data_IF_290427307796
#
_entry.id   IF_290427307796
#
_cell.length_a   1.000
_cell.length_b   1.000
_cell.length_c   1.000
_cell.angle_alpha   90.00
_cell.angle_beta   90.00
_cell.angle_gamma   90.00
#
_symmetry.space_group_name_H-M   'P 1'
#
loop_
_entity.id
_entity.type
_entity.pdbx_description
1 polymer ?
#
# COMPACT_ATOMS: atom_id res chain seq x y z
N UNK A 1 5.99 4.49 32.27
CA UNK A 1 5.72 3.49 31.21
C UNK A 1 5.86 4.28 29.76
N UNK A 2 7.27 4.44 29.37
CA UNK A 2 7.55 5.14 27.77
C UNK A 2 7.54 4.06 26.99
N UNK A 3 6.47 3.32 26.57
CA UNK A 3 6.61 2.00 26.16
C UNK A 3 6.31 1.35 24.79
N UNK A 4 5.61 2.33 24.23
CA UNK A 4 5.86 2.32 23.12
C UNK A 4 6.55 3.32 22.23
N UNK A 5 8.07 3.05 21.52
CA UNK A 5 8.94 3.70 21.16
C UNK A 5 8.01 4.32 19.88
N UNK A 6 8.83 5.99 19.37
CA UNK A 6 8.05 6.47 18.38
C UNK A 6 8.02 5.83 17.16
N UNK A 7 8.88 5.23 17.16
CA UNK A 7 8.81 4.00 15.71
C UNK A 7 7.11 3.44 15.97
N UNK A 8 7.26 2.67 16.76
CA UNK A 8 5.72 2.01 16.33
C UNK A 8 4.70 2.35 16.37
N UNK A 9 4.39 3.48 17.27
CA UNK A 9 3.30 4.64 16.34
C UNK A 9 3.00 5.22 15.04
N UNK A 10 4.27 5.04 14.64
CA UNK A 10 4.04 5.60 13.21
C UNK A 10 4.23 4.48 12.69
N UNK A 11 4.49 3.51 12.71
CA UNK A 11 4.03 2.13 11.62
C UNK A 11 2.55 1.40 12.00
N UNK A 12 2.12 2.10 13.33
CA UNK A 12 0.45 2.04 13.63
C UNK A 12 -0.17 2.62 12.75
N UNK A 13 -0.01 3.90 12.83
CA UNK A 13 -1.11 4.95 12.18
C UNK A 13 -0.51 4.36 10.28
N UNK A 14 0.04 3.91 10.05
CA UNK A 14 0.11 3.80 8.93
C UNK A 14 -0.53 2.30 8.34
N UNK A 15 -0.34 1.67 9.09
CA UNK A 15 -1.29 0.15 9.66
C UNK A 15 -2.85 0.59 9.57
N UNK A 16 -3.33 1.57 10.30
CA UNK A 16 -4.47 1.64 10.59
C UNK A 16 -5.03 2.66 9.34
N UNK A 17 -4.37 3.23 8.28
CA UNK A 17 -4.77 4.09 7.28
C UNK A 17 -5.37 2.88 5.89
N UNK A 18 -4.00 2.06 6.11
CA UNK A 18 -4.33 1.11 4.90
C UNK A 18 -5.36 -0.25 5.44
N UNK A 19 -5.50 -0.34 6.90
CA UNK A 19 -6.87 -0.67 7.06
C UNK A 19 -8.14 -0.33 6.92
N UNK A 20 -8.47 1.18 7.01
CA UNK A 20 -8.96 2.24 6.49
C UNK A 20 -9.61 2.47 4.89
N UNK A 21 -8.13 2.20 4.22
CA UNK A 21 -8.20 1.81 2.81
C UNK A 21 -8.69 0.47 2.19
N UNK A 22 -8.73 -0.39 2.84
CA UNK A 22 -9.07 -1.76 2.83
C UNK A 22 -10.82 -2.15 3.21
N UNK A 23 -11.14 -1.06 4.74
CA UNK A 23 -12.45 -1.15 4.51
C UNK A 23 -12.70 -0.24 3.59
N UNK A 24 -12.58 0.57 3.24
CA UNK A 24 -13.58 1.18 1.96
C UNK A 24 -13.96 0.57 0.89
N UNK A 25 -13.02 -0.47 0.69
CA UNK A 25 -12.90 -1.79 -0.45
C UNK A 25 -13.69 -2.73 -0.55
N UNK A 26 -13.83 -2.96 0.74
CA UNK A 26 -14.47 -3.95 1.83
C UNK A 26 -15.70 -3.96 2.29
N UNK A 27 -15.92 -3.22 3.04
CA UNK A 27 -17.11 -2.28 3.85
C UNK A 27 -16.85 -3.15 5.54
N UNK A 28 -17.72 -2.41 6.40
CA UNK A 28 -17.59 -2.46 7.60
C UNK A 28 -17.92 -4.01 8.02
N UNK A 29 -18.86 -4.92 7.14
CA UNK A 29 -19.39 -6.20 7.65
C UNK A 29 -18.43 -7.32 7.66
N UNK A 30 -17.79 -7.39 6.27
CA UNK A 30 -16.93 -7.55 6.37
C UNK A 30 -15.70 -7.90 7.41
N UNK A 31 -15.27 -6.80 7.68
CA UNK A 31 -14.58 -6.96 8.69
C UNK A 31 -14.82 -7.58 10.33
N UNK A 32 -16.34 -7.78 10.38
CA UNK A 32 -17.06 -7.94 11.55
C UNK A 32 -17.20 -9.81 11.13
N UNK A 33 -17.42 -9.88 10.38
CA UNK A 33 -17.59 -11.47 9.71
C UNK A 33 -16.99 -12.37 9.16
N UNK A 34 -15.53 -11.64 9.14
CA UNK A 34 -14.28 -12.23 8.85
C UNK A 34 -13.20 -11.62 9.81
N UNK A 35 -12.84 -12.17 11.10
CA UNK A 35 -11.59 -11.33 11.89
C UNK A 35 -10.65 -11.70 11.69
N UNK A 36 -10.67 -13.05 11.79
CA UNK A 36 -9.32 -13.48 11.01
C UNK A 36 -8.65 -12.61 9.84
N UNK A 37 -9.34 -12.52 8.54
CA UNK A 37 -8.96 -11.95 7.87
C UNK A 37 -8.29 -10.69 8.02
N UNK A 38 -9.38 -9.85 8.99
CA UNK A 38 -8.83 -8.29 9.74
C UNK A 38 -7.73 -8.42 10.13
N UNK A 39 -7.57 -9.44 11.04
CA UNK A 39 -6.25 -9.40 12.00
C UNK A 39 -4.73 -9.78 11.01
N UNK A 40 -5.05 -10.35 9.99
CA UNK A 40 -4.48 -11.27 8.99
C UNK A 40 -3.64 -9.90 7.94
N UNK A 41 -4.61 -9.15 7.65
CA UNK A 41 -4.48 -7.72 7.07
C UNK A 41 -3.86 -6.73 8.00
N UNK A 42 -3.92 -6.67 9.16
CA UNK A 42 -3.31 -5.53 10.10
C UNK A 42 -2.20 -6.02 9.84
N UNK A 43 -1.60 -7.39 10.52
CA UNK A 43 -0.18 -7.53 10.18
C UNK A 43 0.57 -7.53 8.92
N UNK A 44 -0.07 -7.80 7.76
CA UNK A 44 0.63 -7.67 6.59
C UNK A 44 0.81 -6.14 6.41
N UNK A 45 0.08 -4.84 7.03
CA UNK A 45 0.56 -3.79 7.31
C UNK A 45 1.41 -2.75 7.85
N UNK A 46 1.31 -3.55 9.23
CA UNK A 46 2.63 -4.07 10.22
C UNK A 46 3.56 -4.08 9.88
N UNK A 47 4.00 -5.59 9.34
CA UNK A 47 4.88 -5.92 9.34
C UNK A 47 5.76 -5.05 7.88
N UNK A 48 4.92 -4.59 6.97
CA UNK A 48 5.40 -4.33 5.33
C UNK A 48 5.72 -2.89 6.01
N UNK A 49 5.10 -2.07 6.87
CA UNK A 49 5.67 -0.63 7.46
C UNK A 49 6.68 -0.86 8.86
N UNK A 50 6.52 -1.81 8.98
CA UNK A 50 7.82 -1.96 9.94
C UNK A 50 9.24 -2.20 9.32
N UNK A 51 9.32 -3.08 7.91
CA UNK A 51 10.03 -3.01 7.44
C UNK A 51 10.50 -1.76 6.29
N UNK A 52 9.28 -1.12 6.14
CA UNK A 52 9.55 -0.20 5.02
C UNK A 52 10.00 1.32 6.10
N UNK A 53 9.82 1.49 7.35
CA UNK A 53 10.31 2.83 7.87
C UNK A 53 11.83 2.28 8.19
N UNK A 54 12.15 0.65 8.44
CA UNK A 54 13.81 0.37 8.69
C UNK A 54 14.80 0.89 7.77
N UNK A 55 13.98 0.63 6.20
CA UNK A 55 14.83 0.92 5.00
C UNK A 55 14.65 2.55 5.17
N UNK A 56 13.51 3.58 5.35
CA UNK A 56 13.59 4.58 5.41
C UNK A 56 14.57 5.26 6.45
N UNK A 57 15.00 4.84 7.69
CA UNK A 57 15.51 4.97 8.60
C UNK A 57 17.20 4.54 8.18
N UNK A 58 17.16 3.82 7.45
CA UNK A 58 18.97 2.94 7.50
C UNK A 58 19.18 3.71 5.86
N UNK A 59 18.46 3.62 4.86
CA UNK A 59 18.88 4.67 3.64
C UNK A 59 18.56 5.59 3.25
N UNK A 60 17.88 6.69 4.10
CA UNK A 60 17.01 7.96 4.01
C UNK A 60 16.43 7.84 2.91
N UNK A 61 15.37 6.87 2.43
CA UNK A 61 14.67 7.00 1.74
C UNK A 61 14.16 8.23 0.79
N UNK A 62 14.13 8.71 -0.46
CA UNK A 62 13.50 10.04 -1.24
C UNK A 62 11.99 9.08 -1.38
N UNK A 63 11.05 9.94 -2.04
CA UNK A 63 9.58 9.13 -2.45
C UNK A 63 9.79 8.72 -3.54
N UNK A 64 10.59 8.94 -4.81
CA UNK A 64 10.47 8.19 -5.27
C UNK A 64 11.11 6.45 -4.92
N UNK A 65 11.43 6.48 -4.27
CA UNK A 65 12.63 5.05 -3.11
C UNK A 65 11.43 4.29 -2.92
N UNK A 66 9.99 4.76 -2.04
CA UNK A 66 9.47 4.86 -1.09
C UNK A 66 8.51 4.27 -2.40
N UNK A 67 8.16 5.04 -3.47
CA UNK A 67 7.02 4.64 -4.70
C UNK A 67 7.57 2.83 -4.53
N UNK A 68 8.99 3.00 -5.19
CA UNK A 68 9.46 1.56 -5.96
C UNK A 68 9.36 0.46 -4.96
N UNK A 69 9.24 0.55 -3.22
CA UNK A 69 9.32 -0.54 -2.33
C UNK A 69 7.87 -0.90 -2.33
N UNK A 70 6.85 0.48 -2.18
CA UNK A 70 5.35 0.27 -1.97
C UNK A 70 5.06 -0.74 -3.29
N UNK A 71 5.48 -0.25 -4.51
CA UNK A 71 5.36 -0.96 -5.96
C UNK A 71 5.44 -2.18 -5.60
N UNK A 72 7.00 -2.54 -5.32
CA UNK A 72 7.50 -4.03 -5.12
C UNK A 72 6.53 -5.05 -4.10
N UNK A 73 6.41 -4.35 -3.01
CA UNK A 73 5.77 -5.12 -2.08
C UNK A 73 4.19 -5.31 -2.61
N UNK A 74 3.38 -4.74 -2.42
CA UNK A 74 2.29 -4.66 -3.65
C UNK A 74 1.74 -5.65 -5.06
N UNK A 75 3.03 -6.19 -5.40
CA UNK A 75 2.79 -6.77 -6.64
C UNK A 75 2.21 -8.30 -5.94
N UNK A 76 2.78 -8.36 -4.55
CA UNK A 76 2.86 -9.96 -3.92
C UNK A 76 1.17 -9.51 -3.10
N UNK A 77 0.33 -8.68 -2.44
CA UNK A 77 -0.67 -8.76 -2.30
C UNK A 77 -1.79 -8.78 -3.48
N UNK A 78 -1.70 -7.85 -4.52
CA UNK A 78 -2.17 -7.80 -5.85
C UNK A 78 -1.85 -9.19 -6.49
N UNK A 79 -1.28 -10.10 -6.40
CA UNK A 79 -1.07 -11.28 -7.20
C UNK A 79 -1.62 -12.55 -6.28
N UNK A 80 -1.18 -12.25 -5.11
CA UNK A 80 -1.61 -13.74 -4.00
C UNK A 80 -2.73 -13.48 -3.20
N UNK A 81 -2.91 -12.62 -2.85
CA UNK A 81 -4.18 -11.97 -1.56
C UNK A 81 -5.42 -11.70 -2.39
N UNK A 82 -5.06 -10.78 -3.53
CA UNK A 82 -6.33 -10.43 -4.25
C UNK A 82 -6.48 -11.19 -5.78
N UNK A 83 -5.44 -11.56 -5.98
CA UNK A 83 -5.50 -12.38 -7.67
C UNK A 83 -5.95 -10.92 -8.40
N UNK A 84 -5.97 -9.98 -8.35
CA UNK A 84 -6.50 -8.68 -9.24
C UNK A 84 -5.69 -8.73 -10.18
N UNK A 85 -4.52 -8.85 -10.33
CA UNK A 85 -3.19 -8.80 -11.29
C UNK A 85 -3.34 -9.61 -12.53
N UNK A 86 -4.28 -10.80 -11.89
CA UNK A 86 -4.89 -11.69 -13.56
C UNK A 86 -6.45 -11.49 -13.59
N UNK A 87 -6.93 -10.72 -13.02
CA UNK A 87 -8.51 -10.66 -13.61
C UNK A 87 -8.85 -9.50 -14.10
N UNK A 88 -9.54 -9.68 -15.46
CA UNK A 88 -9.88 -8.71 -16.17
C UNK A 88 -11.07 -8.29 -15.68
N UNK A 89 -12.03 -8.76 -15.33
CA UNK A 89 -13.16 -8.54 -14.77
C UNK A 89 -13.39 -6.93 -13.40
N UNK A 90 -12.50 -7.14 -12.99
CA UNK A 90 -12.08 -5.64 -11.96
C UNK A 90 -10.60 -4.58 -12.82
N UNK A 91 -11.38 -3.90 -12.91
CA UNK A 91 -10.66 -2.71 -14.03
C UNK A 91 -10.21 -3.17 -15.47
N UNK A 92 -11.21 -2.59 -15.97
CA UNK A 92 -11.27 -2.36 -17.62
C UNK A 92 -10.19 -2.45 -18.30
N UNK A 93 -9.22 -3.61 -17.35
CA UNK A 93 -7.44 -2.96 -18.37
C UNK A 93 -7.20 -3.96 -19.21
N UNK A 94 -6.27 -3.75 -20.31
CA UNK A 94 -5.39 -4.49 -21.18
C UNK A 94 -4.79 -5.62 -20.45
N UNK A 95 -5.25 -7.15 -20.66
CA UNK A 95 -3.82 -7.78 -20.32
C UNK A 95 -3.06 -7.72 -21.35
N UNK A 96 -1.29 -7.91 -20.79
CA UNK A 96 -0.73 -7.82 -21.23
C UNK A 96 0.65 -8.93 -20.99
N UNK A 97 0.48 -9.92 -21.26
CA UNK A 97 1.31 -10.84 -21.12
C UNK A 97 0.92 -12.07 -19.87
N UNK A 98 -0.68 -11.80 -19.73
CA UNK A 98 -1.47 -12.63 -18.77
C UNK A 98 -1.35 -11.75 -17.58
N UNK A 99 -1.04 -10.65 -17.54
CA UNK A 99 -0.87 -9.48 -16.19
C UNK A 99 -1.72 -8.19 -17.07
N UNK A 100 -2.77 -7.47 -15.99
CA UNK A 100 -3.80 -6.66 -15.79
C UNK A 100 -2.96 -5.56 -16.32
N UNK A 101 -2.94 -4.41 -16.74
CA UNK A 101 -2.17 -3.01 -17.13
C UNK A 101 -2.77 -2.35 -16.08
N UNK A 102 -4.04 -2.31 -16.08
CA UNK A 102 -4.78 -1.64 -15.54
C UNK A 102 -5.27 -1.37 -14.10
N UNK A 103 -4.87 -2.60 -13.68
CA UNK A 103 -4.57 -3.18 -12.37
C UNK A 103 -2.96 -2.32 -11.35
N UNK A 104 -2.18 -3.07 -12.45
CA UNK A 104 -0.87 -2.46 -12.35
C UNK A 104 -0.64 -0.87 -12.09
N UNK A 105 -1.41 -0.18 -12.69
CA UNK A 105 -1.02 1.23 -12.69
C UNK A 105 -1.28 1.75 -11.20
N UNK A 106 -3.33 1.64 -11.59
CA UNK A 106 -3.95 1.80 -10.65
C UNK A 106 -3.83 1.69 -9.34
N UNK A 107 -3.94 0.06 -9.02
CA UNK A 107 -3.63 -0.53 -7.73
C UNK A 107 -2.17 -0.83 -7.14
N UNK A 108 -1.21 -1.08 -7.84
CA UNK A 108 0.03 -1.07 -8.18
C UNK A 108 1.10 0.42 -7.98
N UNK A 109 0.63 1.52 -8.85
CA UNK A 109 1.18 2.94 -8.61
C UNK A 109 0.27 3.40 -7.88
N UNK A 110 -0.14 3.73 -8.25
CA UNK A 110 -1.40 5.29 -7.52
C UNK A 110 -1.63 4.26 -6.41
N UNK A 111 -2.68 3.17 -5.69
CA UNK A 111 -3.09 3.05 -4.68
C UNK A 111 -2.04 2.62 -3.83
N UNK A 112 -1.34 1.66 -3.96
CA UNK A 112 0.03 1.28 -3.08
C UNK A 112 1.23 1.94 -3.19
N UNK A 113 1.48 2.73 -4.11
CA UNK A 113 2.93 3.48 -4.16
C UNK A 113 2.39 4.99 -3.14
N UNK A 114 1.05 6.15 -3.95
CA UNK A 114 1.13 6.83 -3.70
C UNK A 114 0.44 7.06 -2.42
N UNK A 115 -1.02 6.35 -2.71
CA UNK A 115 -2.00 6.72 -1.58
C UNK A 115 -1.52 5.61 -0.08
N UNK A 116 -1.36 4.56 -0.21
CA UNK A 116 -1.05 4.03 0.92
C UNK A 116 0.06 3.81 1.49
N UNK A 117 1.12 4.28 0.08
CA UNK A 117 2.59 4.83 0.52
C UNK A 117 3.02 5.95 1.25
N UNK A 118 3.53 6.93 0.32
CA UNK A 118 3.69 7.98 0.42
C UNK A 118 2.82 9.36 1.19
N UNK A 119 1.18 9.05 0.55
CA UNK A 119 0.15 10.15 1.94
C UNK A 119 -0.07 9.43 2.83
N UNK A 120 0.10 8.02 3.08
CA UNK A 120 -0.14 7.58 4.47
C UNK A 120 1.11 8.06 5.38
N UNK A 121 2.28 7.66 5.13
CA UNK A 121 3.57 7.86 5.35
C UNK A 121 3.88 9.72 6.16
N UNK A 122 3.17 10.52 5.06
CA UNK A 122 3.02 11.82 5.40
C UNK A 122 1.89 11.98 6.61
N UNK A 123 0.89 11.82 6.64
CA UNK A 123 -0.02 11.74 7.45
C UNK A 123 0.46 10.84 9.01
N UNK A 124 1.13 9.92 8.71
CA UNK A 124 1.83 9.78 10.11
C UNK A 124 3.04 10.11 10.83
N UNK A 125 4.00 10.86 9.83
CA UNK A 125 4.67 11.92 10.28
C UNK A 125 4.03 13.27 11.21
N UNK A 126 3.35 13.51 9.98
CA UNK A 126 2.39 14.77 10.84
C UNK A 126 1.86 14.62 11.99
N UNK A 127 1.01 13.54 12.43
CA UNK A 127 0.76 12.60 13.33
C UNK A 127 1.69 12.95 14.54
N UNK A 128 2.67 12.71 14.29
CA UNK A 128 3.73 12.14 14.80
C UNK A 128 5.12 11.83 14.37
N UNK A 129 6.23 13.10 14.45
CA UNK A 129 7.58 13.44 13.63
C UNK A 129 8.26 12.17 13.86
N UNK A 130 8.99 11.62 12.85
CA UNK A 130 9.94 10.36 12.75
C UNK A 130 11.05 10.87 13.60
N UNK A 131 11.02 9.37 14.43
CA UNK A 131 12.51 9.96 15.41
C UNK A 131 13.78 9.40 14.09
N UNK A 132 14.48 10.06 13.48
CA UNK A 132 15.46 9.55 12.68
C UNK A 132 16.48 8.45 13.65
N UNK A 133 16.79 8.56 14.78
CA UNK A 133 17.70 7.65 15.55
C UNK A 133 17.10 6.47 16.08
N UNK A 134 15.80 5.89 15.90
CA UNK A 134 15.29 5.32 16.76
C UNK A 134 16.29 3.45 16.32
N UNK A 135 16.05 2.41 17.23
CA UNK A 135 16.48 1.09 16.80
C UNK A 135 16.13 0.41 15.39
N UNK A 136 17.00 0.21 14.72
CA UNK A 136 16.93 -0.21 13.83
C UNK A 136 15.89 -1.94 13.87
N UNK A 137 15.66 -2.28 12.72
CA UNK A 137 15.15 -3.71 12.17
C UNK A 137 16.05 -4.98 12.51
N UNK A 138 16.47 -5.72 13.64
CA UNK A 138 17.19 -7.13 13.46
C UNK A 138 16.80 -7.83 12.24
N UNK A 139 17.70 -8.87 11.74
CA UNK A 139 17.38 -9.68 10.95
C UNK A 139 15.93 -10.56 11.18
N UNK A 140 15.86 -11.21 12.30
CA UNK A 140 15.43 -11.75 12.99
C UNK A 140 13.60 -11.49 12.95
N UNK A 141 13.56 -9.73 12.82
CA UNK A 141 12.48 -9.25 12.63
C UNK A 141 12.03 -9.05 11.34
N UNK A 142 13.01 -8.85 10.28
CA UNK A 142 12.92 -8.79 9.13
C UNK A 142 12.42 -10.59 8.42
N UNK A 143 13.10 -11.54 8.95
CA UNK A 143 12.62 -12.75 9.12
C UNK A 143 11.19 -12.81 9.14
N UNK A 144 10.84 -12.58 10.50
CA UNK A 144 9.84 -13.08 11.23
C UNK A 144 8.57 -12.27 10.26
N UNK A 145 8.51 -10.57 9.93
CA UNK A 145 8.04 -10.01 9.05
C UNK A 145 7.59 -11.17 7.45
N UNK A 146 8.86 -11.13 7.19
CA UNK A 146 8.60 -11.77 5.60
C UNK A 146 8.14 -13.57 5.82
N UNK A 147 8.27 -14.64 6.49
CA UNK A 147 7.72 -15.07 6.98
C UNK A 147 6.10 -14.92 7.26
N UNK A 148 5.85 -14.09 7.91
CA UNK A 148 4.47 -13.74 8.04
C UNK A 148 3.83 -13.39 6.86
N UNK A 149 3.91 -12.17 5.75
CA UNK A 149 4.04 -12.31 4.85
C UNK A 149 3.52 -13.51 3.98
N UNK A 150 4.60 -14.34 3.85
CA UNK A 150 4.59 -15.26 3.03
C UNK A 150 3.30 -16.32 3.58
N UNK A 151 3.41 -16.68 4.55
CA UNK A 151 2.06 -17.15 5.36
C UNK A 151 0.61 -17.11 5.04
N UNK A 152 0.58 -15.58 5.44
CA UNK A 152 -0.45 -15.01 4.68
C UNK A 152 -1.26 -15.10 3.60
N UNK A 153 -0.03 -14.91 2.11
CA UNK A 153 0.07 -14.72 0.89
C UNK A 153 -0.32 -16.41 0.57
N UNK A 154 0.63 -17.68 1.23
CA UNK A 154 -0.23 -18.89 0.95
C UNK A 154 -1.41 -18.67 1.20
N UNK A 155 -1.68 -18.96 2.22
CA UNK A 155 -2.98 -18.82 2.80
C UNK A 155 -4.16 -18.77 1.85
N UNK A 156 -4.45 -17.29 1.64
CA UNK A 156 -4.92 -16.91 0.62
C UNK A 156 -5.07 -17.28 -0.55
N UNK A 157 -4.01 -17.29 -1.43
CA UNK A 157 -3.93 -18.21 -2.72
C UNK A 157 -4.44 -19.56 -2.76
N UNK A 158 -4.76 -20.59 -2.04
CA UNK A 158 -4.92 -21.66 -1.32
C UNK A 158 -7.03 -21.79 -1.50
N UNK A 159 -7.24 -20.54 -1.62
CA UNK A 159 -8.50 -19.99 -1.96
C UNK A 159 -9.04 -19.85 -3.24
N UNK A 160 -10.03 -20.63 -3.43
CA UNK A 160 -10.62 -21.13 -4.62
C UNK A 160 -11.60 -20.08 -5.65
N UNK A 161 -11.86 -19.08 -4.65
CA UNK A 161 -12.18 -17.91 -5.57
C UNK A 161 -11.48 -16.68 -5.98
N UNK A 162 -10.13 -16.74 -5.22
CA UNK A 162 -9.57 -15.97 -5.73
C UNK A 162 -8.53 -16.07 -6.95
N UNK A 163 -8.85 -15.29 -7.94
CA UNK A 163 -7.94 -15.34 -9.51
C UNK A 163 -6.37 -16.07 -9.60
N UNK A 164 -6.61 -16.32 -10.59
CA UNK A 164 -5.00 -17.32 -10.58
C UNK A 164 -4.52 -16.82 -12.08
N UNK A 165 -3.17 -16.71 -11.98
CA UNK A 165 -2.86 -16.26 -12.92
C UNK A 165 -1.86 -17.54 -14.00
N UNK A 166 -2.02 -17.04 -15.41
CA UNK A 166 -1.71 -18.33 -16.36
C UNK A 166 0.05 -18.16 -16.13
N UNK A 167 0.43 -19.87 -16.72
CA UNK A 167 2.20 -19.55 -16.35
C UNK A 167 2.42 -18.18 -17.14
N UNK A 168 1.92 -17.92 -17.94
CA UNK A 168 2.63 -16.36 -18.72
C UNK A 168 2.47 -15.17 -17.59
N UNK A 169 1.36 -15.19 -17.29
CA UNK A 169 1.25 -14.13 -16.28
C UNK A 169 2.18 -14.44 -15.20
N UNK A 170 2.13 -15.11 -14.32
CA UNK A 170 3.00 -15.70 -13.21
C UNK A 170 4.67 -15.13 -13.80
N UNK A 171 5.02 -15.70 -15.20
CA UNK A 171 6.20 -15.03 -15.98
C UNK A 171 6.67 -14.13 -15.78
N UNK A 172 5.48 -13.61 -15.98
CA UNK A 172 5.39 -11.67 -16.49
C UNK A 172 5.36 -10.74 -14.48
N UNK A 173 5.35 -11.56 -13.59
CA UNK A 173 5.11 -11.31 -12.33
C UNK A 173 6.30 -11.34 -11.97
N UNK A 174 7.20 -12.49 -12.03
CA UNK A 174 8.63 -13.03 -11.53
C UNK A 174 9.32 -11.90 -12.45
N UNK A 175 9.66 -11.42 -13.51
CA UNK A 175 10.06 -10.80 -14.57
C UNK A 175 9.91 -9.10 -13.87
N UNK A 176 8.65 -8.76 -13.71
CA UNK A 176 8.11 -7.51 -12.88
C UNK A 176 9.29 -7.20 -11.73
N UNK A 177 8.93 -7.99 -10.77
CA UNK A 177 9.37 -8.63 -9.34
C UNK A 177 11.17 -7.85 -9.79
N UNK A 178 11.97 -8.96 -9.84
CA UNK A 178 12.85 -8.66 -10.45
C UNK A 178 13.72 -7.12 -11.10
N UNK A 179 12.79 -6.67 -11.65
CA UNK A 179 13.22 -5.44 -12.43
C UNK A 179 13.09 -4.82 -11.10
N UNK A 180 11.77 -4.73 -10.49
CA UNK A 180 11.77 -3.53 -9.67
C UNK A 180 12.58 -3.43 -8.55
N UNK A 181 13.11 -4.70 -8.23
CA UNK A 181 14.24 -5.43 -7.16
C UNK A 181 15.09 -4.74 -7.37
N UNK A 182 15.66 -4.56 -8.81
CA UNK A 182 16.70 -4.34 -9.11
C UNK A 182 16.88 -2.98 -8.97
N UNK A 183 15.97 -2.71 -9.74
CA UNK A 183 15.69 -1.34 -9.43
C UNK A 183 15.83 -0.05 -8.32
N UNK A 184 15.22 -1.10 -6.84
CA UNK A 184 15.48 -0.74 -5.85
C UNK A 184 16.66 -1.03 -5.06
N UNK A 185 17.27 -1.78 -5.51
CA UNK A 185 18.80 -2.25 -5.36
C UNK A 185 19.13 -1.02 -5.26
N UNK A 186 19.36 -0.84 -6.65
CA UNK A 186 20.33 0.27 -7.35
C UNK A 186 20.00 1.67 -6.76
N UNK A 187 18.83 2.06 -6.59
CA UNK A 187 18.54 3.34 -5.99
C UNK A 187 18.51 3.66 -4.49
N UNK A 188 19.18 2.74 -3.84
CA UNK A 188 19.39 2.75 -2.49
C UNK A 188 21.10 2.49 -2.12
N UNK A 189 21.52 2.71 -3.74
CA UNK A 189 23.31 3.16 -3.88
C UNK A 189 23.41 4.83 -3.90
N UNK A 190 22.57 5.60 -3.79
CA UNK A 190 22.00 7.22 -4.22
C UNK A 190 22.38 7.66 -2.99
N UNK A 191 23.04 8.18 -2.35
CA UNK A 191 23.10 9.20 -1.10
C UNK A 191 21.86 9.93 -0.72
N UNK A 192 21.29 9.32 0.01
CA UNK A 192 19.56 10.18 0.54
C UNK A 192 19.93 11.29 1.19
N UNK A 193 18.90 12.27 1.68
CA UNK A 193 18.84 13.47 1.95
C UNK A 193 19.47 13.45 3.56
N UNK A 194 19.67 14.45 4.06
CA UNK A 194 20.00 14.76 5.56
C UNK A 194 19.02 14.09 6.22
N UNK A 195 18.73 13.77 7.58
CA UNK A 195 17.50 14.46 8.30
C UNK A 195 17.06 15.56 8.02
N UNK A 196 15.24 15.88 8.06
CA UNK A 196 14.85 17.29 8.00
C UNK A 196 13.49 17.30 8.86
N UNK A 197 13.46 17.90 9.73
CA UNK A 197 11.99 18.08 10.66
C UNK A 197 11.14 18.00 9.46
N UNK A 198 10.28 17.35 9.94
CA UNK A 198 8.96 17.09 8.65
C UNK A 198 8.27 18.62 8.86
N UNK A 199 7.89 19.19 7.56
CA UNK A 199 7.39 20.34 7.11
C UNK A 199 6.03 19.78 6.49
N UNK A 200 5.03 20.28 7.34
CA UNK A 200 3.26 20.28 6.82
C UNK A 200 3.73 21.10 5.55
N UNK A 201 2.53 20.30 4.24
CA UNK A 201 2.49 20.83 2.90
C UNK A 201 0.73 20.74 2.92
N UNK A 202 0.05 21.72 2.90
CA UNK A 202 -1.42 21.71 2.79
C UNK A 202 -2.17 20.46 1.57
N UNK A 203 -1.14 20.65 0.83
CA UNK A 203 -1.97 19.85 -0.32
C UNK A 203 -1.89 17.93 -0.27
N UNK A 204 -0.45 18.29 0.56
CA UNK A 204 -0.91 16.08 1.66
C UNK A 204 -1.54 16.36 2.59
N UNK A 205 -1.37 17.55 3.02
CA UNK A 205 -2.83 17.19 4.57
C UNK A 205 -4.29 17.26 3.70
N UNK A 206 -4.42 18.03 2.67
CA UNK A 206 -5.70 17.76 1.84
C UNK A 206 -6.06 16.37 1.18
N UNK A 207 -4.74 15.64 0.54
CA UNK A 207 -4.87 14.19 0.46
C UNK A 207 -4.92 13.12 1.34
N UNK A 208 -4.04 13.50 2.24
CA UNK A 208 -4.03 12.51 3.55
C UNK A 208 -5.53 12.62 4.07
N UNK A 209 -5.85 13.77 4.78
CA UNK A 209 -7.57 13.92 5.98
C UNK A 209 -8.71 13.69 5.13
N UNK A 210 -8.30 14.41 3.20
CA UNK A 210 -9.45 13.86 2.54
C UNK A 210 -9.91 12.27 2.13
N UNK A 211 -8.49 11.69 2.07
CA UNK A 211 -8.44 10.29 1.71
C UNK A 211 -9.39 9.99 3.37
N UNK A 212 -8.82 9.84 4.61
CA UNK A 212 -9.47 9.23 5.91
C UNK A 212 -11.33 9.61 5.34
N UNK A 213 -11.91 10.70 5.32
CA UNK A 213 -13.07 11.07 5.18
C UNK A 213 -13.56 10.36 4.03
N UNK A 214 -12.76 10.27 3.21
CA UNK A 214 -13.42 9.44 1.40
C UNK A 214 -13.61 8.09 1.86
N UNK A 215 -12.46 7.61 2.92
CA UNK A 215 -12.33 5.89 2.58
C UNK A 215 -13.51 5.79 3.96
N UNK A 216 -14.09 6.66 5.02
CA UNK A 216 -14.78 6.44 5.46
C UNK A 216 -15.76 6.33 5.69
N UNK A 217 -16.58 7.16 4.14
CA UNK A 217 -17.72 7.34 3.47
C UNK A 217 -17.99 6.02 2.98
N UNK A 218 -16.89 5.45 1.83
CA UNK A 218 -17.04 4.89 0.45
C UNK A 218 -17.15 3.17 1.38
N UNK A 219 -16.61 2.75 2.40
CA UNK A 219 -16.93 1.73 3.68
C UNK A 219 -18.37 1.41 3.79
N UNK A 220 -19.22 2.70 3.78
CA UNK A 220 -20.70 2.34 4.71
C UNK A 220 -21.83 1.94 3.28
N UNK A 221 -20.81 2.07 2.14
CA UNK A 221 -21.65 1.63 0.48
C UNK A 221 -21.99 0.57 0.50
N UNK A 222 -20.88 -0.55 1.37
CA UNK A 222 -21.06 -1.85 1.53
C UNK A 222 -22.07 -2.66 1.72
N UNK A 223 -23.23 -3.59 1.60
CA UNK A 223 -24.22 -4.25 2.07
C UNK A 223 -24.09 -5.13 1.79
N UNK A 224 -23.17 -6.28 2.50
CA UNK A 224 -23.46 -7.53 2.43
C UNK A 224 -22.72 -8.46 1.85
N UNK A 225 -22.23 -9.61 2.30
CA UNK A 225 -21.16 -10.41 1.65
C UNK A 225 -20.73 -10.88 0.25
N UNK A 226 -21.94 -10.35 -0.12
CA UNK A 226 -21.49 -11.30 -1.92
C UNK A 226 -20.47 -10.13 -2.32
N UNK A 227 -19.72 -10.40 -3.72
CA UNK A 227 -18.75 -10.37 -4.36
C UNK A 227 -18.64 -8.85 -4.80
N UNK A 228 -17.82 -7.87 -4.59
CA UNK A 228 -17.82 -6.50 -5.13
C UNK A 228 -18.83 -6.14 -6.60
N UNK A 229 -19.00 -7.32 -7.54
CA UNK A 229 -19.23 -6.78 -8.73
C UNK A 229 -20.54 -7.50 -8.80
N UNK A 230 -21.44 -7.69 -7.64
CA UNK A 230 -22.91 -8.27 -7.71
C UNK A 230 -23.84 -7.18 -6.85
N UNK A 231 -23.01 -5.83 -6.54
CA UNK A 231 -24.75 -4.85 -5.93
C UNK A 231 -23.71 -4.04 -6.60
N UNK A 232 -24.74 -2.72 -6.99
CA UNK A 232 -24.51 -1.09 -7.75
C UNK A 232 -24.16 -0.43 -7.00
N UNK A 233 -24.02 -0.61 -5.64
CA UNK A 233 -23.64 0.07 -5.08
C UNK A 233 -22.12 -0.22 -4.32
N UNK A 234 -21.62 -1.68 -4.32
CA UNK A 234 -20.22 -2.04 -4.09
C UNK A 234 -19.60 -1.44 -5.75
N UNK A 235 -20.02 -1.41 -6.44
CA UNK A 235 -19.27 -1.38 -7.83
C UNK A 235 -19.12 0.27 -7.85
N UNK A 236 -20.56 0.97 -7.79
CA UNK A 236 -20.00 2.47 -7.25
C UNK A 236 -19.18 3.13 -6.39
N UNK A 237 -18.80 1.92 -5.09
CA UNK A 237 -18.04 2.36 -4.24
C UNK A 237 -16.27 2.06 -4.68
N UNK A 238 -16.49 1.09 -5.66
CA UNK A 238 -14.71 0.81 -6.09
C UNK A 238 -14.57 1.90 -7.20
N UNK A 239 -15.55 2.26 -7.72
CA UNK A 239 -15.51 3.20 -8.83
C UNK A 239 -14.93 4.64 -8.02
N UNK A 240 -15.57 4.92 -7.36
CA UNK A 240 -15.47 6.51 -6.47
C UNK A 240 -14.14 6.05 -6.00
N UNK A 241 -13.69 5.09 -5.23
CA UNK A 241 -12.40 4.79 -4.62
C UNK A 241 -11.22 4.95 -5.47
N UNK A 242 -11.04 4.52 -7.06
CA UNK A 242 -10.72 4.65 -7.87
C UNK A 242 -10.44 6.25 -8.39
N UNK A 243 -11.43 6.47 -8.61
CA UNK A 243 -11.58 8.40 -8.97
C UNK A 243 -10.53 9.32 -8.02
N UNK A 244 -10.75 8.57 -6.79
CA UNK A 244 -9.92 9.25 -5.43
C UNK A 244 -8.38 8.85 -5.61
N UNK A 245 -8.12 7.51 -5.92
CA UNK A 245 -6.76 7.00 -6.03
C UNK A 245 -6.29 8.22 -7.48
N UNK A 246 -6.48 7.61 -8.59
CA UNK A 246 -6.62 8.66 -9.73
C UNK A 246 -6.38 10.26 -9.26
N UNK A 247 -7.27 10.64 -8.63
CA UNK A 247 -7.20 11.96 -8.36
C UNK A 247 -5.56 12.26 -7.30
N UNK A 248 -5.46 11.47 -6.47
CA UNK A 248 -4.11 11.32 -5.39
C UNK A 248 -3.11 10.93 -6.01
N UNK A 249 -3.13 10.42 -7.04
CA UNK A 249 -2.29 10.15 -8.29
C UNK A 249 -1.49 11.32 -8.59
N UNK A 250 -2.78 12.01 -9.56
CA UNK A 250 -2.98 13.13 -10.29
C UNK A 250 -1.51 14.49 -9.57
N UNK A 251 -2.45 14.40 -8.46
CA UNK A 251 -2.00 16.07 -7.77
C UNK A 251 -0.65 15.93 -7.24
N UNK A 252 -0.33 14.48 -6.48
CA UNK A 252 0.93 14.59 -6.08
C UNK A 252 1.77 14.54 -7.25
N UNK A 253 1.88 14.13 -8.22
CA UNK A 253 2.86 13.87 -9.40
C UNK A 253 3.07 14.88 -10.23
N UNK A 254 1.97 16.61 -10.40
CA UNK A 254 2.02 17.24 -10.47
C UNK A 254 2.54 18.72 -9.78
N UNK A 255 2.20 17.91 -8.09
CA UNK A 255 3.10 19.09 -7.16
C UNK A 255 5.02 18.32 -7.43
N UNK A 256 4.97 17.33 -7.41
CA UNK A 256 6.61 16.88 -7.77
C UNK A 256 6.61 17.22 -8.32
N UNK A 257 6.71 17.82 -9.73
CA UNK A 257 7.02 18.30 -11.34
C UNK A 257 7.07 19.64 -10.86
N UNK A 258 6.15 20.52 -10.36
CA UNK A 258 6.48 21.71 -10.10
C UNK A 258 7.17 22.25 -8.78
N UNK A 259 7.71 20.94 -7.78
CA UNK A 259 8.25 20.94 -6.62
C UNK A 259 9.41 20.11 -6.84
N UNK A 260 10.96 20.48 -6.90
CA UNK A 260 12.34 19.83 -7.05
C UNK A 260 12.26 19.08 -5.54
N UNK A 261 11.64 19.43 -4.54
CA UNK A 261 12.18 19.22 -3.23
C UNK A 261 11.61 18.19 -2.46
N UNK A 262 12.35 16.97 -2.02
CA UNK A 262 11.11 15.64 -1.65
C UNK A 262 10.32 16.00 -0.53
N UNK A 263 9.44 15.41 -0.68
CA UNK A 263 8.22 15.77 0.71
C UNK A 263 9.26 14.93 2.02
N UNK A 264 9.04 15.87 2.72
CA UNK A 264 9.91 14.88 4.01
C UNK A 264 8.76 13.99 4.17
N UNK A 265 8.58 12.59 4.01
CA UNK A 265 7.52 11.78 4.52
C UNK A 265 8.34 10.79 5.80
#
# INVERSE_FOLDING_TARGET
>A
MKILSNRFNLVLYCALFNLLFEYSARGIRQFFTRPLFMLALLGIYVTYFAMLEDLIVRFRLRNYQILLCAFLYGLFPIAFLTGNLFNTRVYTGIMVAGVNIGTLFIVGILAWGVVQGVVTLYLANRLQPRDWNHPRMGKVGWASAGLYQLVVMIYAHQNPVTPRGTPAGYLSLVILVVVVAVLVIRSLKTPGPSPRPFQPVKIMDFLSFGSIAIFLILGTFFSGEKIVTSQPLNLLAVTLENIWVLFCGGVFFLYRLQKKSDIVV
#
